data_IF_980580151558
#
_entry.id   IF_980580151558
#
_cell.length_a   1.000
_cell.length_b   1.000
_cell.length_c   1.000
_cell.angle_alpha   90.00
_cell.angle_beta   90.00
_cell.angle_gamma   90.00
#
_symmetry.space_group_name_H-M   'P 1'
#
loop_
_entity.id
_entity.type
_entity.pdbx_description
1 polymer ?
#
# COMPACT_ATOMS: atom_id res chain seq x y z
N UNK A 1 -11.07 -39.39 -1.34
CA UNK A 1 -9.54 -39.76 -0.68
C UNK A 1 -8.66 -39.36 -1.92
N UNK A 2 -8.48 -38.05 -2.31
CA UNK A 2 -6.85 -37.90 -3.20
C UNK A 2 -6.06 -37.84 -2.57
N UNK A 3 -4.65 -38.05 -3.02
CA UNK A 3 -3.34 -38.19 -2.08
C UNK A 3 -2.51 -36.61 -1.62
N UNK A 4 -2.18 -36.50 -1.63
CA UNK A 4 -1.52 -35.13 -1.30
C UNK A 4 0.40 -35.51 -1.80
N UNK A 5 0.71 -34.69 -2.77
CA UNK A 5 1.92 -34.78 -3.32
C UNK A 5 2.89 -34.06 -2.38
N UNK A 6 3.66 -34.41 -1.71
CA UNK A 6 4.39 -33.25 -0.97
C UNK A 6 6.03 -33.45 -1.95
N UNK A 7 6.26 -31.96 -2.15
CA UNK A 7 7.52 -31.82 -2.81
C UNK A 7 8.64 -31.62 -2.02
N UNK A 8 9.83 -32.18 -1.60
CA UNK A 8 10.59 -31.70 -0.67
C UNK A 8 11.59 -30.40 -0.86
N UNK A 9 11.68 -29.36 0.17
CA UNK A 9 12.55 -28.39 -0.16
C UNK A 9 14.16 -28.81 -0.46
N UNK A 10 14.74 -27.92 -1.34
CA UNK A 10 15.80 -27.88 -1.17
C UNK A 10 16.51 -26.57 -0.50
N UNK A 11 17.46 -27.25 0.14
CA UNK A 11 18.52 -26.14 1.00
C UNK A 11 19.77 -25.95 0.11
N UNK A 12 20.21 -24.68 -0.23
CA UNK A 12 21.26 -24.71 -1.35
C UNK A 12 21.66 -23.63 0.22
N UNK A 13 23.22 -24.37 0.78
CA UNK A 13 24.07 -24.23 1.25
C UNK A 13 25.09 -23.36 0.44
N UNK A 14 25.20 -21.82 0.90
CA UNK A 14 26.51 -21.15 0.30
C UNK A 14 27.27 -19.77 1.14
N UNK A 15 27.93 -20.82 2.20
CA UNK A 15 29.08 -20.08 2.91
C UNK A 15 30.22 -19.64 1.50
N UNK A 16 30.29 -18.66 1.40
CA UNK A 16 31.46 -17.97 0.95
C UNK A 16 32.18 -17.02 1.59
N UNK A 17 32.95 -17.31 2.89
CA UNK A 17 34.57 -16.80 3.41
C UNK A 17 35.32 -16.28 2.25
N UNK A 18 35.44 -14.77 2.44
CA UNK A 18 36.83 -14.96 2.34
C UNK A 18 37.27 -13.36 3.42
N UNK A 19 39.17 -13.32 3.34
CA UNK A 19 38.92 -12.22 4.79
C UNK A 19 40.13 -11.16 3.92
N UNK A 20 40.55 -10.16 4.95
CA UNK A 20 41.71 -9.60 5.17
C UNK A 20 42.43 -8.68 3.78
N UNK A 21 42.96 -8.00 5.06
CA UNK A 21 44.14 -6.71 4.15
C UNK A 21 43.78 -5.22 4.28
N UNK A 22 44.05 -4.11 5.26
CA UNK A 22 45.30 -4.49 5.98
C UNK A 22 46.23 -3.30 4.93
N UNK A 23 46.28 -2.15 5.09
CA UNK A 23 47.59 -1.24 4.14
C UNK A 23 47.54 0.30 4.06
N UNK A 24 48.28 1.07 4.55
CA UNK A 24 48.59 2.71 3.88
C UNK A 24 47.95 3.63 4.01
N UNK A 25 47.95 4.27 5.13
CA UNK A 25 48.80 5.53 5.01
C UNK A 25 48.98 6.42 4.35
N UNK A 26 48.58 7.59 4.35
CA UNK A 26 49.23 8.86 3.99
C UNK A 26 48.87 10.25 3.35
N UNK A 27 48.78 10.96 3.81
CA UNK A 27 49.05 12.40 3.03
C UNK A 27 47.52 13.22 3.29
N UNK A 28 47.92 14.55 3.87
CA UNK A 28 47.19 15.89 4.05
C UNK A 28 47.25 16.25 2.70
N UNK A 29 46.12 17.05 2.08
CA UNK A 29 46.54 18.28 1.49
C UNK A 29 44.99 19.05 1.88
N UNK A 30 45.68 20.34 1.99
CA UNK A 30 44.59 21.27 2.96
C UNK A 30 43.99 22.04 1.35
N UNK A 31 43.23 21.36 0.42
CA UNK A 31 42.27 21.71 -0.41
C UNK A 31 40.93 22.93 0.11
N UNK A 32 40.82 23.59 0.20
CA UNK A 32 39.92 24.81 0.61
C UNK A 32 38.76 24.35 -0.59
N UNK A 33 37.59 23.64 -0.35
CA UNK A 33 36.79 23.72 -1.41
C UNK A 33 35.87 24.59 -1.00
N UNK A 34 35.71 25.50 -1.69
CA UNK A 34 34.56 26.33 -1.09
C UNK A 34 33.22 25.86 -1.74
N UNK A 35 32.55 25.89 -0.53
CA UNK A 35 31.57 25.11 -0.71
C UNK A 35 30.27 25.97 -1.41
N UNK A 36 30.35 25.75 -2.45
CA UNK A 36 29.08 26.08 -3.36
C UNK A 36 28.02 25.67 -2.35
N UNK A 37 27.34 26.08 -2.13
CA UNK A 37 25.87 25.84 -0.78
C UNK A 37 24.48 26.31 -2.09
N UNK A 38 24.87 25.49 -2.86
CA UNK A 38 23.66 24.54 -3.55
C UNK A 38 22.21 24.82 -2.81
N UNK A 39 21.55 25.89 -2.62
CA UNK A 39 20.47 26.01 -1.94
C UNK A 39 19.67 24.69 -2.24
N UNK A 40 19.25 24.17 -0.71
CA UNK A 40 18.79 22.73 -0.83
C UNK A 40 17.24 22.62 -2.06
N UNK A 41 17.84 21.37 -2.89
CA UNK A 41 16.96 21.39 -3.89
C UNK A 41 15.32 21.15 -3.05
N UNK A 42 14.71 21.31 -3.09
CA UNK A 42 13.40 20.65 -2.84
C UNK A 42 13.28 19.23 -3.22
N UNK A 43 13.92 18.04 -2.36
CA UNK A 43 13.75 17.10 -2.51
C UNK A 43 11.96 16.49 -2.38
N UNK A 44 11.85 16.76 -3.77
CA UNK A 44 9.94 16.11 -3.86
C UNK A 44 10.42 14.40 -3.43
N UNK A 45 9.07 13.99 -2.32
CA UNK A 45 9.30 12.64 -2.46
C UNK A 45 9.35 11.69 -3.75
N UNK A 46 9.59 10.35 -3.13
CA UNK A 46 10.25 9.54 -4.81
C UNK A 46 8.07 9.17 -4.72
N UNK A 47 7.94 8.16 -5.71
CA UNK A 47 6.70 7.75 -6.19
C UNK A 47 6.07 7.35 -5.18
N UNK A 48 5.00 8.11 -4.60
CA UNK A 48 3.52 7.51 -3.88
C UNK A 48 2.24 7.25 -4.45
N UNK A 49 1.83 6.28 -3.74
CA UNK A 49 0.14 6.01 -4.15
C UNK A 49 -0.94 7.82 -4.25
N UNK A 50 -1.45 8.04 -5.49
CA UNK A 50 -2.92 9.01 -5.24
C UNK A 50 -3.49 9.15 -4.29
N UNK A 51 -3.79 8.10 -3.62
CA UNK A 51 -4.82 7.58 -2.47
C UNK A 51 -4.28 6.95 -1.71
N UNK A 52 -4.34 7.35 -0.23
CA UNK A 52 -4.50 6.10 1.23
C UNK A 52 -5.43 6.49 1.80
N UNK A 53 -6.87 5.14 1.11
CA UNK A 53 -7.93 5.24 1.56
C UNK A 53 -8.18 4.32 2.83
N UNK A 54 -8.87 4.04 4.29
CA UNK A 54 -8.83 3.72 5.13
C UNK A 54 -10.35 3.19 4.93
N UNK A 55 -10.74 1.80 5.20
CA UNK A 55 -12.08 1.52 5.21
C UNK A 55 -12.38 0.66 6.79
N UNK A 56 -13.20 1.20 6.90
CA UNK A 56 -13.72 0.76 8.35
C UNK A 56 -15.19 0.32 8.56
N UNK A 57 -16.05 -0.18 9.83
CA UNK A 57 -17.24 0.07 10.43
C UNK A 57 -17.70 0.63 11.33
N UNK A 58 -18.46 1.41 11.18
CA UNK A 58 -18.90 2.09 12.81
C UNK A 58 -19.44 1.21 14.21
N UNK A 59 -19.42 0.03 13.55
CA UNK A 59 -20.58 -1.05 14.46
C UNK A 59 -19.61 -2.07 14.69
N UNK A 60 -18.40 -2.31 14.33
CA UNK A 60 -17.66 -3.21 14.91
C UNK A 60 -16.45 -3.84 13.96
N UNK A 61 -15.68 -5.32 13.55
CA UNK A 61 -15.02 -5.68 13.03
C UNK A 61 -15.65 -5.38 10.92
N UNK A 62 -14.90 -5.24 10.30
CA UNK A 62 -15.95 -5.64 8.57
C UNK A 62 -15.98 -6.68 8.16
N UNK A 63 -17.47 -6.92 7.47
CA UNK A 63 -17.92 -8.33 7.29
C UNK A 63 -16.82 -9.50 6.95
N UNK A 64 -16.93 -10.58 6.28
CA UNK A 64 -15.47 -11.12 5.76
C UNK A 64 -16.01 -11.28 4.55
N UNK A 65 -17.22 -10.95 4.04
CA UNK A 65 -17.53 -10.24 2.41
C UNK A 65 -16.94 -9.23 1.65
N UNK A 66 -17.04 -8.61 2.74
CA UNK A 66 -16.44 -6.76 2.18
C UNK A 66 -15.50 -7.14 0.94
N UNK A 67 -15.84 -6.18 0.18
CA UNK A 67 -15.51 -6.38 -1.28
C UNK A 67 -14.84 -4.85 -1.60
N UNK A 68 -13.81 -3.99 -2.07
CA UNK A 68 -13.77 -3.02 -2.67
C UNK A 68 -13.55 -3.11 -4.35
N UNK A 69 -14.98 -2.53 -4.85
CA UNK A 69 -14.32 -2.13 -6.14
C UNK A 69 -13.57 -1.31 -6.14
N UNK A 70 -12.23 -1.13 -7.33
CA UNK A 70 -12.05 0.25 -7.47
C UNK A 70 -12.11 0.71 -9.05
N UNK A 71 -13.00 1.43 -9.67
CA UNK A 71 -12.33 1.72 -11.05
C UNK A 71 -12.38 3.45 -10.93
N UNK A 72 -11.24 3.03 -11.99
CA UNK A 72 -9.93 4.20 -12.54
C UNK A 72 -9.88 4.38 -14.09
N UNK A 73 -9.14 5.47 -14.58
CA UNK A 73 -9.29 5.77 -16.19
C UNK A 73 -8.58 4.33 -17.29
N UNK A 74 -8.00 3.60 -16.31
CA UNK A 74 -7.05 2.40 -17.27
C UNK A 74 -7.41 1.05 -16.94
N UNK A 75 -8.51 0.89 -15.79
CA UNK A 75 -9.42 -0.49 -15.60
C UNK A 75 -10.24 0.25 -14.24
N UNK A 76 -10.62 -1.57 -13.97
CA UNK A 76 -11.64 -1.60 -12.36
C UNK A 76 -10.88 -2.84 -11.75
N UNK A 77 -10.42 -2.39 -10.71
CA UNK A 77 -9.98 -4.02 -9.66
C UNK A 77 -10.44 -4.04 -8.69
N UNK A 78 -10.90 -5.01 -8.51
CA UNK A 78 -11.92 -5.82 -7.19
C UNK A 78 -11.07 -6.48 -6.11
N UNK A 79 -10.74 -5.87 -4.85
CA UNK A 79 -10.74 -6.55 -3.75
C UNK A 79 -11.30 -7.21 -3.19
N UNK A 80 -11.43 -8.60 -2.08
CA UNK A 80 -12.25 -8.90 -1.45
C UNK A 80 -11.48 -9.74 -0.27
N UNK A 81 -12.45 -9.47 1.03
CA UNK A 81 -11.30 -9.45 1.85
C UNK A 81 -11.25 -11.05 2.73
N UNK A 82 -11.99 -11.87 2.21
CA UNK A 82 -12.07 -13.33 2.61
C UNK A 82 -11.35 -14.07 1.42
N UNK A 83 -11.06 -13.50 0.52
CA UNK A 83 -10.50 -14.40 -0.80
C UNK A 83 -8.92 -14.17 -0.65
N UNK A 84 -8.07 -15.09 -1.31
CA UNK A 84 -6.48 -14.93 -1.17
C UNK A 84 -6.27 -13.57 -1.54
N UNK A 85 -5.34 -13.53 -1.56
CA UNK A 85 -5.10 -11.69 -2.33
C UNK A 85 -4.30 -12.09 -3.61
N UNK A 86 -5.17 -11.64 -4.88
CA UNK A 86 -4.69 -11.74 -6.17
C UNK A 86 -3.70 -10.06 -6.43
N UNK A 87 -2.63 -10.59 -7.47
CA UNK A 87 -1.66 -9.76 -8.08
C UNK A 87 -2.68 -8.46 -8.67
N UNK A 88 -3.15 -7.79 -7.88
CA UNK A 88 -3.70 -6.23 -8.04
C UNK A 88 -2.26 -5.32 -8.78
N UNK A 89 -2.47 -4.27 -10.03
CA UNK A 89 -1.56 -3.94 -10.55
C UNK A 89 -1.67 -2.40 -9.53
N UNK A 90 -3.11 -1.52 -9.23
CA UNK A 90 -3.03 -0.36 -9.42
C UNK A 90 -3.73 -0.24 -7.86
N UNK A 91 -4.08 -1.67 -6.94
CA UNK A 91 -5.06 -1.23 -5.82
C UNK A 91 -4.05 -2.24 -4.95
N UNK A 92 -3.67 -1.76 -3.77
CA UNK A 92 -2.93 -2.90 -2.86
C UNK A 92 -3.50 -2.42 -1.35
N UNK A 93 -4.50 -3.46 -0.69
CA UNK A 93 -4.88 -3.07 0.55
C UNK A 93 -4.16 -4.56 1.17
N UNK A 94 -4.17 -3.99 2.74
CA UNK A 94 -3.27 -4.42 4.18
C UNK A 94 -4.41 -4.05 4.97
N UNK A 95 -4.86 -5.47 5.80
CA UNK A 95 -5.98 -5.64 6.67
C UNK A 95 -4.92 -5.45 8.42
N UNK A 96 -5.79 -4.36 9.13
CA UNK A 96 -5.73 -4.62 10.18
C UNK A 96 -6.48 -5.29 11.06
N UNK A 97 -6.09 -6.24 11.74
CA UNK A 97 -6.45 -7.17 12.34
C UNK A 97 -6.53 -6.90 14.31
N UNK A 98 -7.69 -7.05 14.81
CA UNK A 98 -8.00 -7.52 16.11
C UNK A 98 -8.12 -8.92 16.59
N UNK A 99 -7.11 -9.69 16.83
CA UNK A 99 -7.28 -11.08 16.73
C UNK A 99 -7.40 -11.60 15.12
N UNK A 100 -8.79 -12.31 15.46
CA UNK A 100 -8.77 -12.95 13.94
C UNK A 100 -9.87 -12.18 13.10
N UNK A 101 -10.30 -10.97 13.43
CA UNK A 101 -11.20 -10.20 12.45
C UNK A 101 -10.67 -8.98 12.20
N UNK A 102 -11.11 -8.55 11.03
CA UNK A 102 -10.49 -7.43 10.00
C UNK A 102 -11.27 -6.09 11.03
N UNK A 103 -10.66 -4.74 11.47
CA UNK A 103 -10.88 -3.81 11.70
C UNK A 103 -11.09 -2.69 11.09
N UNK A 104 -10.27 -3.09 10.54
CA UNK A 104 -10.23 -1.68 9.15
C UNK A 104 -9.27 -2.46 7.85
N UNK A 105 -9.63 -1.95 6.76
CA UNK A 105 -8.68 -2.30 5.10
C UNK A 105 -7.64 -0.73 5.13
N UNK A 106 -6.73 -0.54 4.91
CA UNK A 106 -5.54 0.40 4.61
C UNK A 106 -5.05 0.02 3.10
N UNK A 107 -5.86 0.69 1.80
CA UNK A 107 -5.88 0.91 0.45
C UNK A 107 -4.74 1.71 -0.19
N UNK A 108 -3.94 1.47 -0.51
CA UNK A 108 -2.92 2.31 -1.09
C UNK A 108 -3.27 1.98 -2.90
N UNK A 109 -4.12 3.13 -3.23
CA UNK A 109 -4.01 3.43 -4.81
C UNK A 109 -3.36 4.13 -5.78
N UNK A 110 -2.51 3.79 -7.26
CA UNK A 110 -1.63 3.56 -7.31
C UNK A 110 -2.24 4.40 -9.34
N UNK A 111 -2.86 5.20 -8.96
CA UNK A 111 -3.88 5.54 -10.19
C UNK A 111 -3.50 7.13 -10.80
N UNK A 112 -3.62 6.91 -12.33
CA UNK A 112 -2.82 8.18 -13.00
C UNK A 112 -4.27 9.46 -12.79
N UNK A 113 -5.18 9.75 -12.18
CA UNK A 113 -6.14 10.31 -12.25
C UNK A 113 -7.39 9.69 -11.29
N UNK A 114 -8.20 10.77 -11.25
CA UNK A 114 -9.95 9.96 -10.25
C UNK A 114 -9.91 8.76 -10.14
N UNK A 115 -10.46 8.16 -9.31
CA UNK A 115 -11.10 6.98 -8.93
C UNK A 115 -12.39 7.14 -8.14
N UNK A 116 -13.05 6.19 -8.21
CA UNK A 116 -14.62 5.56 -7.82
C UNK A 116 -14.11 4.72 -7.13
N UNK A 117 -14.25 4.43 -5.52
CA UNK A 117 -14.68 3.37 -4.68
C UNK A 117 -15.53 2.95 -4.34
N UNK A 118 -16.25 1.71 -4.86
CA UNK A 118 -17.34 0.99 -4.30
C UNK A 118 -17.24 -0.03 -3.16
N UNK A 119 -18.01 0.16 -2.32
CA UNK A 119 -17.66 -1.09 -1.03
C UNK A 119 -18.59 -1.59 -1.03
N UNK A 120 -19.01 -2.95 -0.80
CA UNK A 120 -20.35 -3.91 -0.71
C UNK A 120 -19.86 -4.81 0.80
N UNK A 121 -20.72 -4.66 1.63
CA UNK A 121 -20.47 -5.61 2.82
C UNK A 121 -21.77 -6.14 3.16
N UNK A 122 -21.70 -7.80 3.99
CA UNK A 122 -23.12 -7.92 4.49
C UNK A 122 -23.62 -6.95 5.90
N UNK A 123 -24.86 -6.75 5.90
CA UNK A 123 -25.58 -5.94 6.65
C UNK A 123 -25.12 -4.03 6.51
N UNK A 124 -24.82 -3.64 5.52
CA UNK A 124 -23.88 -2.41 5.09
C UNK A 124 -25.02 -2.12 4.19
N UNK A 125 -25.48 -0.73 3.97
CA UNK A 125 -25.51 -0.21 2.11
C UNK A 125 -24.51 0.02 1.38
N UNK A 126 -24.58 -0.27 0.38
CA UNK A 126 -23.56 0.20 -0.65
C UNK A 126 -22.75 1.97 -0.71
N UNK A 127 -21.46 1.62 0.14
CA UNK A 127 -20.66 3.26 0.14
C UNK A 127 -20.29 3.04 -1.32
N UNK A 128 -20.44 4.35 -1.95
CA UNK A 128 -19.30 4.95 -3.09
C UNK A 128 -18.58 6.23 -3.15
N UNK A 129 -17.68 6.24 -2.96
CA UNK A 129 -16.92 7.78 -3.06
C UNK A 129 -16.11 8.15 -4.61
N UNK A 130 -16.14 8.76 -4.70
CA UNK A 130 -15.09 9.88 -5.41
C UNK A 130 -14.23 10.01 -5.42
N UNK A 131 -12.80 9.94 -5.64
CA UNK A 131 -11.45 10.25 -5.21
C UNK A 131 -11.48 11.23 -6.71
N UNK A 132 -10.94 12.59 -5.73
CA UNK A 132 -10.60 13.07 -6.81
C UNK A 132 -8.93 13.42 -6.43
N UNK A 133 -7.66 13.74 -7.25
CA UNK A 133 -6.39 13.59 -6.92
C UNK A 133 -5.75 15.17 -6.90
N UNK A 134 -5.16 15.59 -6.10
CA UNK A 134 -4.45 16.98 -6.17
C UNK A 134 -3.25 16.57 -6.21
N UNK A 135 -2.64 17.93 -6.59
CA UNK A 135 -1.10 18.21 -7.51
C UNK A 135 -0.42 19.34 -6.51
N UNK A 136 0.75 19.35 -6.20
CA UNK A 136 1.45 20.01 -5.76
C UNK A 136 3.08 20.83 -6.56
N UNK A 137 3.83 21.32 -6.05
CA UNK A 137 4.84 21.64 -6.84
C UNK A 137 5.72 20.12 -7.28
N UNK A 138 5.99 19.36 -6.36
CA UNK A 138 6.48 17.62 -6.49
C UNK A 138 5.29 16.97 -8.04
N UNK A 139 4.32 17.07 -8.21
CA UNK A 139 3.46 16.00 -8.73
C UNK A 139 2.13 15.97 -8.06
N UNK A 140 1.54 14.71 -8.46
CA UNK A 140 0.73 13.62 -7.66
C UNK A 140 0.82 14.23 -6.18
N UNK A 141 0.00 14.51 -5.42
CA UNK A 141 0.45 14.55 -4.41
C UNK A 141 -0.93 13.54 -3.64
N UNK A 142 -0.42 12.80 -2.57
CA UNK A 142 -1.21 11.88 -1.92
C UNK A 142 -2.70 12.14 -1.07
N UNK A 143 -3.65 11.49 -1.55
CA UNK A 143 -4.84 12.54 -0.79
C UNK A 143 -5.20 11.40 0.61
N UNK A 144 -5.60 11.39 1.56
CA UNK A 144 -6.12 10.57 2.48
C UNK A 144 -7.62 10.42 2.66
N UNK A 145 -8.48 9.16 2.67
CA UNK A 145 -9.71 9.15 2.71
C UNK A 145 -10.21 8.01 3.67
N UNK A 146 -10.85 8.96 5.00
CA UNK A 146 -11.48 7.63 5.54
C UNK A 146 -12.67 7.25 5.28
N UNK A 147 -13.45 5.92 4.83
CA UNK A 147 -14.48 5.49 4.26
C UNK A 147 -15.19 4.78 5.60
N UNK A 148 -15.86 5.34 6.28
CA UNK A 148 -17.10 4.56 7.28
C UNK A 148 -18.46 4.03 6.95
N UNK A 149 -18.12 2.52 7.03
CA UNK A 149 -19.31 1.68 6.68
C UNK A 149 -20.72 1.83 7.98
N UNK A 150 -22.15 2.20 7.96
CA UNK A 150 -22.85 2.76 8.38
C UNK A 150 -24.45 1.76 8.64
N UNK A 151 -24.34 0.78 9.78
CA UNK A 151 -25.41 0.47 9.59
C UNK A 151 -26.69 0.98 9.07
N UNK A 152 -28.42 0.38 8.52
CA UNK A 152 -29.35 1.24 7.98
C UNK A 152 -29.81 1.62 9.48
N UNK A 153 -31.16 2.25 9.74
CA UNK A 153 -31.62 2.95 10.69
C UNK A 153 -32.79 2.01 10.85
N UNK A 154 -32.69 1.36 12.15
CA UNK A 154 -33.67 0.20 12.22
C UNK A 154 -35.01 1.08 12.29
N UNK A 155 -35.89 0.45 11.40
CA UNK A 155 -37.40 1.22 11.43
C UNK A 155 -38.28 0.49 11.96
#
# INVERSE_FOLDING_TARGET
MPQVLVRPISFVSGLLRSPALLGCLAWAALSGCSADTDPPRNECPGPQATFDVRIFAADGPLPGDTTVDVMFSSGEEVYQLDQPEVPLEAVRCSRELNGESAVALDCALWTNGPATVTITATGYPELKEELVHEHDDCGIKTVNADLELMLPPIE
#
